data_IF_398607278407
#
_entry.id   IF_398607278407
#
_cell.length_a   1.000
_cell.length_b   1.000
_cell.length_c   1.000
_cell.angle_alpha   90.00
_cell.angle_beta   90.00
_cell.angle_gamma   90.00
#
_symmetry.space_group_name_H-M   'P 1'
#
loop_
_entity.id
_entity.type
_entity.pdbx_description
1 polymer ?
#
# COMPACT_ATOMS: atom_id res chain seq x y z
N UNK A 1 -12.97 24.65 3.53
CA UNK A 1 -12.46 25.59 3.34
C UNK A 1 -11.17 25.98 3.50
N UNK A 2 -10.44 26.42 2.09
CA UNK A 2 -9.20 26.30 2.00
C UNK A 2 -8.70 27.87 1.82
N UNK A 3 -7.47 28.49 3.26
CA UNK A 3 -7.20 29.96 3.25
C UNK A 3 -5.62 29.79 2.85
N UNK A 4 -5.05 30.88 2.46
CA UNK A 4 -4.03 31.04 2.58
C UNK A 4 -3.39 32.77 3.14
N UNK A 5 -2.81 32.82 3.90
CA UNK A 5 -1.68 33.82 4.45
C UNK A 5 -0.35 34.30 3.44
N UNK A 6 -0.45 35.36 3.39
CA UNK A 6 0.80 35.42 2.42
C UNK A 6 1.71 36.64 3.19
N UNK A 7 1.19 37.02 4.12
CA UNK A 7 2.09 38.21 4.92
C UNK A 7 3.85 37.90 5.59
N UNK A 8 4.03 36.58 5.23
CA UNK A 8 5.58 36.33 5.35
C UNK A 8 6.31 34.92 4.15
N UNK A 9 5.53 33.70 5.22
CA UNK A 9 5.82 32.43 4.23
C UNK A 9 4.46 31.98 4.54
N UNK A 10 4.35 31.58 2.93
CA UNK A 10 2.84 31.04 3.21
C UNK A 10 2.37 29.84 3.29
N UNK A 11 1.23 30.08 4.37
CA UNK A 11 0.40 28.77 5.22
C UNK A 11 -0.79 28.40 4.71
N UNK A 12 -1.07 27.01 4.48
CA UNK A 12 -2.13 26.63 3.80
C UNK A 12 -3.18 26.17 5.05
N UNK A 13 -4.09 26.30 4.76
CA UNK A 13 -5.13 25.51 6.10
C UNK A 13 -6.33 24.75 5.57
N UNK A 14 -6.20 23.50 5.83
CA UNK A 14 -7.30 22.65 5.42
C UNK A 14 -8.48 22.33 6.72
N UNK A 15 -9.62 23.09 6.13
CA UNK A 15 -10.71 22.72 7.17
C UNK A 15 -11.89 21.51 6.40
N UNK A 16 -12.02 20.46 7.06
CA UNK A 16 -13.06 19.42 6.53
C UNK A 16 -12.08 18.86 4.96
N UNK A 17 -12.96 17.69 4.96
CA UNK A 17 -12.19 17.44 3.35
C UNK A 17 -13.31 15.70 3.27
N UNK A 18 -13.83 14.88 2.88
CA UNK A 18 -14.42 13.94 2.51
C UNK A 18 -13.00 12.95 1.78
N UNK A 19 -13.36 11.53 1.98
CA UNK A 19 -12.29 10.54 1.18
C UNK A 19 -12.84 10.77 -0.28
N UNK A 20 -14.23 10.68 -0.40
CA UNK A 20 -14.68 11.29 -1.66
C UNK A 20 -14.09 12.55 -2.71
N UNK A 21 -13.49 13.51 -1.86
CA UNK A 21 -13.19 14.71 -2.13
C UNK A 21 -11.73 14.57 -2.35
N UNK A 22 -11.08 13.79 -1.70
CA UNK A 22 -9.92 14.09 -1.61
C UNK A 22 -8.85 14.97 -2.63
N UNK A 23 -8.91 14.26 -3.69
CA UNK A 23 -8.00 14.20 -5.05
C UNK A 23 -8.48 16.09 -5.64
N UNK A 24 -9.58 16.14 -5.76
CA UNK A 24 -9.82 17.40 -6.22
C UNK A 24 -9.89 18.77 -5.12
N UNK A 25 -9.55 17.97 -3.36
CA UNK A 25 -9.36 19.30 -2.98
C UNK A 25 -7.76 19.59 -3.13
N UNK A 26 -6.81 18.15 -3.37
CA UNK A 26 -5.62 18.49 -3.45
C UNK A 26 -5.09 19.24 -4.53
N UNK A 27 -5.80 19.07 -5.55
CA UNK A 27 -5.74 20.21 -6.85
C UNK A 27 -6.01 21.28 -6.82
N UNK A 28 -7.02 22.08 -5.84
CA UNK A 28 -7.59 22.98 -5.27
C UNK A 28 -6.32 24.23 -4.18
N UNK A 29 -5.71 22.71 -3.47
CA UNK A 29 -4.46 22.90 -2.31
C UNK A 29 -3.37 23.26 -3.22
N UNK A 30 -2.68 22.66 -4.50
CA UNK A 30 -1.93 23.17 -5.35
C UNK A 30 -1.81 24.33 -6.02
N UNK A 31 -3.31 24.82 -6.43
CA UNK A 31 -3.28 25.62 -7.67
C UNK A 31 -3.29 27.17 -6.47
N UNK A 32 -3.11 27.13 -5.01
CA UNK A 32 -3.08 28.08 -4.41
C UNK A 32 -1.38 28.66 -3.74
N UNK A 33 -0.77 26.87 -3.94
CA UNK A 33 0.39 26.82 -3.57
C UNK A 33 1.44 27.01 -4.62
N UNK A 34 0.87 27.28 -5.95
CA UNK A 34 1.68 27.25 -7.34
C UNK A 34 1.98 28.81 -7.56
N UNK A 35 1.45 29.84 -7.04
CA UNK A 35 2.03 31.19 -7.57
C UNK A 35 3.65 31.65 -6.08
N UNK A 36 3.66 30.48 -5.33
CA UNK A 36 4.81 30.71 -4.34
C UNK A 36 6.17 30.19 -4.94
N UNK A 37 5.98 28.92 -6.10
CA UNK A 37 6.87 27.91 -5.60
C UNK A 37 6.95 27.98 -7.75
N UNK A 38 8.07 27.28 -8.43
CA UNK A 38 8.42 26.98 -9.53
C UNK A 38 7.49 25.36 -9.77
N UNK A 39 6.02 25.23 -9.58
CA UNK A 39 5.29 24.13 -9.70
C UNK A 39 4.83 24.18 -11.25
N UNK A 40 4.29 22.71 -11.50
CA UNK A 40 3.72 22.80 -12.69
C UNK A 40 1.69 23.14 -12.65
N UNK A 41 1.46 24.19 -13.32
CA UNK A 41 0.34 25.31 -13.09
C UNK A 41 -0.75 23.75 -13.74
N UNK A 42 -0.75 22.98 -14.46
CA UNK A 42 -1.79 22.04 -15.21
C UNK A 42 -2.47 20.82 -14.12
N UNK A 43 -3.30 20.21 -13.62
CA UNK A 43 -3.43 19.32 -12.83
C UNK A 43 -3.70 18.33 -13.88
N UNK A 44 -3.01 16.62 -13.47
CA UNK A 44 -2.79 15.81 -14.15
C UNK A 44 -3.28 14.26 -13.20
N UNK A 45 -3.40 14.51 -11.93
CA UNK A 45 -3.43 13.34 -11.18
C UNK A 45 -4.61 12.22 -11.52
N UNK A 46 -6.11 13.33 -12.51
CA UNK A 46 -7.07 12.77 -12.91
C UNK A 46 -6.84 11.58 -13.68
N UNK A 47 -6.35 11.44 -14.41
CA UNK A 47 -5.29 10.68 -15.42
C UNK A 47 -4.33 9.61 -15.00
N UNK A 48 -3.87 9.66 -13.92
CA UNK A 48 -2.87 8.73 -13.62
C UNK A 48 -3.21 7.80 -12.53
N UNK A 49 -3.07 6.34 -12.32
CA UNK A 49 -3.21 5.38 -11.57
C UNK A 49 -2.33 5.41 -10.52
N UNK A 50 -2.80 5.64 -9.31
CA UNK A 50 -2.18 5.06 -7.83
C UNK A 50 -1.82 3.71 -8.12
N UNK A 51 -0.05 3.73 -7.35
CA UNK A 51 0.77 2.70 -7.32
C UNK A 51 -0.33 1.62 -6.91
N UNK A 52 -0.28 0.03 -7.43
CA UNK A 52 -0.87 -1.16 -7.72
C UNK A 52 -2.03 -0.94 -8.59
N UNK A 53 -2.74 0.19 -9.01
CA UNK A 53 -3.60 0.57 -9.56
C UNK A 53 -3.66 0.46 -11.28
N UNK A 54 -2.81 -0.04 -11.93
CA UNK A 54 -2.87 0.39 -13.64
C UNK A 54 -3.19 -0.43 -14.47
N UNK A 55 -4.67 -0.59 -14.10
CA UNK A 55 -5.77 -1.81 -14.72
C UNK A 55 -6.57 -1.23 -14.47
N UNK A 56 -7.79 -1.61 -15.37
CA UNK A 56 -9.18 -1.48 -15.57
C UNK A 56 -9.62 -2.35 -14.73
N UNK A 57 -11.33 -1.96 -13.85
CA UNK A 57 -12.30 -2.71 -13.12
C UNK A 57 -12.38 -3.92 -13.86
N UNK A 58 -12.60 -3.92 -14.85
CA UNK A 58 -12.85 -5.08 -15.90
C UNK A 58 -11.74 -6.57 -15.99
N UNK A 59 -10.24 -6.28 -16.08
CA UNK A 59 -9.28 -6.93 -15.64
C UNK A 59 -8.88 -7.24 -14.54
N UNK A 60 -10.06 -7.22 -13.41
CA UNK A 60 -9.45 -7.36 -12.40
C UNK A 60 -9.50 -9.09 -12.01
N UNK A 61 -10.32 -10.02 -12.77
CA UNK A 61 -10.54 -11.16 -12.88
C UNK A 61 -9.24 -12.06 -13.64
N UNK A 62 -8.81 -10.94 -14.76
CA UNK A 62 -7.58 -11.70 -15.57
C UNK A 62 -6.35 -11.47 -14.74
N UNK A 63 -5.70 -10.42 -14.11
CA UNK A 63 -5.39 -10.31 -13.20
C UNK A 63 -5.09 -11.44 -11.86
N UNK A 64 -5.91 -11.99 -11.26
CA UNK A 64 -5.76 -13.35 -10.32
C UNK A 64 -5.25 -14.26 -11.03
N UNK A 65 -5.89 -14.54 -12.64
CA UNK A 65 -5.47 -15.85 -13.09
C UNK A 65 -3.98 -15.72 -13.49
N UNK A 66 -3.76 -13.99 -14.17
CA UNK A 66 -2.51 -14.68 -14.33
C UNK A 66 -1.62 -14.32 -13.78
N UNK A 67 -1.58 -13.77 -12.41
CA UNK A 67 -0.63 -14.25 -10.89
C UNK A 67 -0.94 -15.57 -10.49
N UNK A 68 -1.41 -16.85 -10.71
CA UNK A 68 -1.68 -18.12 -10.12
C UNK A 68 -1.23 -18.71 -11.60
N UNK A 69 -1.10 -18.25 -13.08
CA UNK A 69 -0.02 -18.89 -13.67
C UNK A 69 1.15 -18.99 -13.89
N UNK A 70 1.80 -17.38 -13.23
CA UNK A 70 3.11 -17.36 -12.86
C UNK A 70 3.47 -17.93 -11.60
N UNK A 71 2.92 -17.65 -10.71
CA UNK A 71 2.67 -18.66 -9.11
C UNK A 71 2.20 -19.53 -9.12
N UNK A 72 2.17 -20.74 -9.52
CA UNK A 72 1.21 -22.42 -9.78
C UNK A 72 1.39 -22.83 -8.21
N UNK A 73 1.70 -22.21 -7.13
CA UNK A 73 1.72 -22.83 -5.55
C UNK A 73 0.85 -22.00 -5.12
N UNK A 74 0.02 -20.55 -5.82
CA UNK A 74 -1.19 -19.80 -5.07
C UNK A 74 -2.57 -20.66 -5.22
N UNK A 75 -3.31 -20.83 -4.48
CA UNK A 75 -4.50 -20.70 -4.56
C UNK A 75 -5.36 -19.66 -4.94
N UNK A 76 -6.60 -19.68 -5.40
CA UNK A 76 -7.19 -18.55 -6.22
C UNK A 76 -7.84 -17.38 -4.86
N UNK A 77 -8.30 -18.06 -3.45
CA UNK A 77 -7.97 -17.05 -2.66
C UNK A 77 -6.83 -16.29 -2.27
N UNK A 78 -5.65 -16.70 -2.30
CA UNK A 78 -4.81 -15.97 -1.97
C UNK A 78 -4.25 -14.99 -3.16
N UNK A 79 -4.06 -15.47 -4.40
CA UNK A 79 -3.67 -14.72 -5.46
C UNK A 79 -4.87 -13.31 -5.61
N UNK A 80 -6.14 -14.01 -5.14
CA UNK A 80 -7.50 -12.72 -5.02
C UNK A 80 -7.34 -11.85 -3.62
N UNK A 81 -6.76 -12.18 -2.92
CA UNK A 81 -5.89 -10.97 -1.94
C UNK A 81 -4.96 -10.73 -2.12
N UNK A 82 -4.07 -10.76 -2.93
CA UNK A 82 -3.37 -10.50 -3.45
C UNK A 82 -3.28 -8.84 -3.98
N UNK A 83 -4.11 -9.51 -5.12
CA UNK A 83 -4.47 -8.71 -6.17
C UNK A 83 -5.59 -7.44 -5.52
N UNK A 84 -6.37 -7.92 -4.84
CA UNK A 84 -7.47 -7.00 -4.50
C UNK A 84 -6.02 -5.90 -3.30
N UNK A 85 -5.32 -6.07 -2.60
CA UNK A 85 -4.77 -5.30 -1.31
C UNK A 85 -3.40 -4.40 -2.37
N UNK A 86 -2.76 -5.01 -3.35
CA UNK A 86 -1.56 -4.57 -4.20
C UNK A 86 -1.85 -4.57 -5.62
N UNK A 87 -2.35 -4.87 -6.04
CA UNK A 87 -2.72 -4.67 -7.68
C UNK A 87 -1.61 -5.55 -7.73
N UNK A 88 -1.35 -4.65 -8.91
CA UNK A 88 -0.23 -5.25 -9.86
C UNK A 88 1.26 -5.26 -9.42
N UNK A 89 1.54 -4.70 -7.90
CA UNK A 89 2.69 -4.74 -6.97
C UNK A 89 2.59 -6.23 -6.91
N UNK A 90 1.57 -7.14 -6.64
CA UNK A 90 1.39 -8.61 -6.09
C UNK A 90 2.38 -9.30 -6.75
N UNK A 91 3.38 -8.79 -8.35
CA UNK A 91 4.49 -9.55 -8.79
C UNK A 91 5.36 -8.93 -8.04
N UNK A 92 5.12 -7.80 -7.62
CA UNK A 92 6.84 -7.17 -6.87
C UNK A 92 7.17 -7.86 -5.68
N UNK A 93 5.45 -8.16 -5.50
CA UNK A 93 6.27 -9.00 -3.47
C UNK A 93 6.34 -10.45 -3.58
N UNK A 94 5.45 -11.10 -5.21
CA UNK A 94 5.94 -12.79 -4.80
C UNK A 94 7.67 -12.70 -5.78
N UNK A 95 8.02 -11.77 -6.61
CA UNK A 95 9.00 -11.61 -7.41
C UNK A 95 9.50 -13.19 -7.83
N UNK A 96 10.76 -13.30 -8.00
CA UNK A 96 11.65 -14.33 -8.23
C UNK A 96 10.77 -16.23 -7.81
N UNK A 97 10.00 -16.26 -7.11
CA UNK A 97 9.64 -17.16 -6.03
C UNK A 97 9.14 -18.21 -6.47
N UNK A 98 9.72 -19.32 -6.81
CA UNK A 98 9.19 -20.71 -7.32
C UNK A 98 8.48 -21.91 -6.70
N UNK A 99 8.63 -21.61 -5.51
CA UNK A 99 7.49 -22.57 -4.44
C UNK A 99 7.19 -20.99 -3.14
N UNK A 100 6.01 -21.93 -2.75
CA UNK A 100 5.43 -20.98 -1.38
C UNK A 100 6.59 -21.05 -0.36
N UNK A 101 8.00 -22.24 -0.04
CA UNK A 101 8.43 -22.54 0.71
C UNK A 101 9.60 -20.69 0.73
N UNK A 102 9.68 -20.68 -0.85
CA UNK A 102 10.72 -19.47 -0.96
C UNK A 102 10.38 -17.64 -0.88
N UNK A 103 8.64 -18.21 0.03
CA UNK A 103 8.72 -16.63 0.54
C UNK A 103 8.23 -16.26 2.13
N UNK A 104 9.43 -17.33 2.62
CA UNK A 104 9.60 -17.27 3.80
C UNK A 104 8.76 -18.07 4.68
N UNK A 105 8.82 -18.16 6.09
CA UNK A 105 7.54 -18.45 7.08
C UNK A 105 6.27 -17.86 7.08
N UNK A 106 5.08 -18.51 6.87
CA UNK A 106 3.72 -18.32 6.59
C UNK A 106 3.27 -17.65 8.23
N UNK A 107 2.69 -16.86 8.83
CA UNK A 107 1.89 -16.30 9.81
C UNK A 107 0.71 -16.95 10.29
N UNK A 108 -0.22 -17.23 8.94
CA UNK A 108 -1.60 -16.95 9.18
C UNK A 108 -2.33 -16.33 7.92
N UNK A 109 -3.54 -16.75 7.62
CA UNK A 109 -4.51 -16.20 6.37
C UNK A 109 -3.29 -15.75 4.93
N UNK A 110 -2.02 -16.78 4.54
CA UNK A 110 -1.69 -16.44 3.88
C UNK A 110 -0.27 -14.97 3.60
N UNK A 111 -0.54 -14.84 5.07
CA UNK A 111 1.00 -13.62 5.40
C UNK A 111 2.43 -14.19 5.30
N UNK A 112 3.14 -14.10 4.49
CA UNK A 112 4.54 -14.73 4.41
C UNK A 112 5.72 -13.69 4.72
N UNK A 113 6.70 -13.92 5.12
CA UNK A 113 7.95 -13.20 5.71
C UNK A 113 8.02 -12.26 4.50
N UNK A 114 8.07 -12.40 3.27
CA UNK A 114 8.28 -12.22 2.01
C UNK A 114 7.26 -10.76 1.78
N UNK A 115 5.93 -10.95 2.22
CA UNK A 115 4.90 -9.81 2.01
C UNK A 115 4.95 -8.92 3.25
N UNK A 116 5.63 -9.54 4.55
CA UNK A 116 5.96 -8.27 5.70
C UNK A 116 6.85 -7.33 5.06
N UNK A 117 7.83 -7.83 4.58
CA UNK A 117 9.35 -7.87 4.29
C UNK A 117 8.87 -6.34 3.09
N UNK A 118 7.48 -6.39 2.21
CA UNK A 118 7.40 -5.95 1.09
C UNK A 118 6.46 -4.67 1.88
N UNK A 119 6.15 -4.46 2.96
CA UNK A 119 4.85 -4.03 3.54
C UNK A 119 6.21 -3.08 4.46
N UNK A 120 7.11 -3.41 5.02
CA UNK A 120 8.18 -2.63 6.10
C UNK A 120 8.90 -1.72 4.94
N UNK A 121 9.66 -1.99 3.68
CA UNK A 121 10.31 -1.21 2.90
C UNK A 121 9.42 -0.54 1.96
N UNK A 122 8.09 -0.66 1.44
CA UNK A 122 7.31 -0.10 0.86
C UNK A 122 6.75 1.01 1.02
N UNK A 123 5.87 0.55 2.19
CA UNK A 123 4.51 0.74 2.79
C UNK A 123 4.55 1.71 4.48
N UNK A 124 5.72 1.43 4.94
CA UNK A 124 6.48 2.30 5.80
C UNK A 124 5.62 1.41 7.24
N UNK A 125 4.79 -0.24 6.92
CA UNK A 125 5.42 -0.92 8.41
C UNK A 125 6.10 -0.62 9.38
N UNK A 126 5.49 -0.24 10.47
CA UNK A 126 6.74 0.37 11.46
C UNK A 126 6.38 -0.68 13.01
N UNK A 127 5.20 -1.52 13.04
CA UNK A 127 5.15 -2.08 13.93
C UNK A 127 3.53 -2.91 13.21
N UNK A 128 2.90 -4.41 14.41
CA UNK A 128 2.06 -5.33 13.67
C UNK A 128 0.79 -4.52 13.68
N UNK A 129 0.28 -3.27 14.32
CA UNK A 129 -0.98 -2.70 14.17
C UNK A 129 -1.01 -2.08 12.66
N UNK A 130 0.35 -1.43 12.08
CA UNK A 130 0.41 -0.87 10.85
C UNK A 130 0.14 -1.96 9.34
N UNK A 131 0.58 -3.20 9.59
CA UNK A 131 0.35 -4.10 8.91
C UNK A 131 -1.06 -4.84 8.75
N UNK A 132 -1.70 -5.16 10.45
CA UNK A 132 -2.81 -5.73 10.81
C UNK A 132 -3.98 -5.18 10.62
N UNK A 133 -3.73 -3.95 10.90
CA UNK A 133 -5.16 -2.68 10.85
C UNK A 133 -5.35 -1.75 9.84
N UNK A 134 -3.84 -1.44 9.66
CA UNK A 134 -4.45 -0.66 8.30
C UNK A 134 -3.94 -0.95 6.93
N UNK A 135 -3.08 -1.95 6.95
CA UNK A 135 -2.95 -2.38 5.45
C UNK A 135 -3.76 -3.25 5.10
N UNK A 136 -3.56 -4.23 5.70
CA UNK A 136 -4.52 -5.73 5.68
C UNK A 136 -5.75 -5.85 6.09
N UNK A 137 -5.92 -4.93 7.37
CA UNK A 137 -6.98 -5.83 8.01
C UNK A 137 -7.41 -7.25 8.52
N UNK A 138 -6.67 -8.12 8.65
CA UNK A 138 -6.23 -9.42 8.75
C UNK A 138 -6.15 -9.67 10.35
N UNK A 139 -5.82 -8.06 11.07
CA UNK A 139 -5.90 -8.42 12.51
C UNK A 139 -7.24 -9.22 13.10
N UNK A 140 -8.54 -9.11 12.42
CA UNK A 140 -9.79 -9.78 12.54
C UNK A 140 -9.84 -11.27 12.40
N UNK A 141 -8.79 -11.58 11.83
CA UNK A 141 -8.77 -13.10 11.63
C UNK A 141 -7.69 -14.22 12.15
N UNK A 142 -7.18 -13.39 12.58
CA UNK A 142 -5.52 -14.29 13.32
C UNK A 142 -5.63 -14.17 14.91
N UNK A 143 -5.09 -15.28 15.00
CA UNK A 143 -5.02 -15.91 16.25
C UNK A 143 -3.56 -14.56 17.41
N UNK A 144 -3.95 -14.32 18.53
CA UNK A 144 -3.06 -13.80 19.30
C UNK A 144 -1.71 -14.03 19.01
N UNK A 145 -1.43 -15.64 19.06
CA UNK A 145 -0.50 -16.30 18.59
C UNK A 145 0.68 -15.74 17.24
N UNK A 146 -0.40 -15.53 16.27
CA UNK A 146 -0.12 -15.46 14.89
C UNK A 146 0.18 -13.70 14.77
N UNK A 147 -0.78 -13.21 15.60
CA UNK A 147 -0.20 -11.28 15.69
C UNK A 147 1.09 -11.23 16.55
N UNK A 148 1.26 -12.01 17.53
CA UNK A 148 2.55 -11.86 18.49
C UNK A 148 4.10 -12.48 17.46
N UNK A 149 3.51 -13.42 16.75
CA UNK A 149 5.01 -13.76 15.22
C UNK A 149 4.95 -12.57 14.63
N UNK A 150 4.13 -12.06 13.87
CA UNK A 150 3.94 -10.85 12.87
C UNK A 150 4.78 -9.76 13.96
N UNK A 151 4.58 -9.48 14.91
CA UNK A 151 4.50 -8.16 15.44
C UNK A 151 6.41 -8.56 16.25
N UNK A 152 6.85 -9.79 16.64
CA UNK A 152 8.47 -10.30 16.30
C UNK A 152 8.89 -10.03 15.11
N UNK A 153 8.67 -10.52 14.08
CA UNK A 153 9.31 -10.40 12.71
C UNK A 153 9.51 -8.96 12.45
N UNK A 154 8.43 -8.08 12.68
CA UNK A 154 8.77 -6.62 12.00
C UNK A 154 9.31 -6.28 13.30
N UNK A 155 9.65 -6.29 14.43
CA UNK A 155 10.95 -5.42 14.84
C UNK A 155 12.04 -5.99 14.90
N UNK A 156 12.30 -7.36 14.25
CA UNK A 156 13.63 -8.11 14.27
C UNK A 156 14.13 -7.55 12.61
N UNK A 157 13.21 -7.73 11.71
CA UNK A 157 13.77 -7.19 10.39
C UNK A 157 14.03 -5.60 10.23
N UNK A 158 13.46 -5.05 11.11
CA UNK A 158 14.29 -3.37 11.33
C UNK A 158 15.28 -3.22 12.02
N UNK A 159 15.35 -4.14 13.42
CA UNK A 159 17.06 -4.03 13.81
C UNK A 159 18.26 -4.55 13.29
N UNK A 160 18.01 -5.83 12.27
CA UNK A 160 19.22 -6.34 11.58
C UNK A 160 19.28 -5.13 10.02
N UNK A 161 18.46 -4.27 9.92
CA UNK A 161 18.70 -2.95 9.01
C UNK A 161 19.39 -1.67 9.14
N UNK A 162 19.63 -1.76 10.59
CA UNK A 162 20.61 -0.79 11.36
C UNK A 162 21.67 -1.04 12.16
N UNK A 163 22.23 -1.94 11.24
CA UNK A 163 23.60 -1.92 11.65
C UNK A 163 24.32 -2.05 10.08
#
# INVERSE_FOLDING_TARGET
MLRVDSSSAPIVTIFGGKITTYRKLAESALRKITPFFELPDKPWTAHTALPGGDFEVAEFADLIEKLMQNYSYLSFEWARRLIRLYGTEAWDILNNSKTASDLGKQFGCYITEQELSWSIRNEWTQNADDFLWRRTRLGLKLKDVEIKQIAHFIKHFKTQKTG
#
